data_IF_171137955601
#
_entry.id   IF_171137955601
#
_cell.length_a   1.000
_cell.length_b   1.000
_cell.length_c   1.000
_cell.angle_alpha   90.00
_cell.angle_beta   90.00
_cell.angle_gamma   90.00
#
_symmetry.space_group_name_H-M   'P 1'
#
loop_
_entity.id
_entity.type
_entity.pdbx_description
1 polymer ?
#
# COMPACT_ATOMS: atom_id res chain seq x y z
N UNK A 1 -37.14 -23.14 37.43
CA UNK A 1 -37.73 -22.36 37.38
C UNK A 1 -37.23 -20.75 37.31
N UNK A 2 -36.90 -20.00 36.25
CA UNK A 2 -36.76 -18.44 36.64
C UNK A 2 -35.20 -18.50 37.02
N UNK A 3 -34.23 -18.03 36.41
CA UNK A 3 -34.12 -16.68 35.83
C UNK A 3 -33.57 -15.69 36.62
N UNK A 4 -32.18 -15.19 36.56
CA UNK A 4 -32.11 -13.94 36.23
C UNK A 4 -30.54 -13.40 35.65
N UNK A 5 -30.92 -13.01 34.61
CA UNK A 5 -29.48 -11.95 33.96
C UNK A 5 -29.18 -11.21 34.57
N UNK A 6 -28.25 -10.36 34.98
CA UNK A 6 -28.06 -9.32 34.88
C UNK A 6 -26.25 -9.01 34.64
N UNK A 7 -26.47 -8.47 33.50
CA UNK A 7 -25.76 -7.31 32.43
C UNK A 7 -23.98 -7.52 33.55
N UNK A 8 -23.33 -7.66 32.08
CA UNK A 8 -21.66 -7.70 31.99
C UNK A 8 -21.47 -6.97 30.48
N UNK A 9 -22.67 -5.74 30.60
CA UNK A 9 -22.00 -4.91 29.18
C UNK A 9 -22.07 -3.73 29.89
N UNK A 10 -20.46 -3.08 29.72
CA UNK A 10 -19.79 -2.16 30.17
C UNK A 10 -18.44 -1.70 29.34
N UNK A 11 -17.87 -1.98 27.89
CA UNK A 11 -16.67 -1.33 27.47
C UNK A 11 -16.56 -1.23 26.17
N UNK A 12 -17.79 -1.15 25.58
CA UNK A 12 -17.76 -0.71 24.21
C UNK A 12 -17.95 1.00 24.31
N UNK A 13 -17.60 1.90 25.28
CA UNK A 13 -18.07 3.17 25.11
C UNK A 13 -16.77 4.10 24.81
N UNK A 14 -15.89 3.68 24.41
CA UNK A 14 -14.50 4.09 24.18
C UNK A 14 -13.91 4.25 22.65
N UNK A 15 -14.21 4.12 21.91
CA UNK A 15 -14.06 3.94 20.77
C UNK A 15 -15.02 5.54 19.75
N UNK A 16 -16.43 5.93 20.84
CA UNK A 16 -16.98 6.77 19.65
C UNK A 16 -16.52 7.94 19.88
N UNK A 17 -15.55 8.57 21.22
CA UNK A 17 -15.27 9.76 21.78
C UNK A 17 -14.45 10.46 20.83
N UNK A 18 -13.39 9.83 20.67
CA UNK A 18 -12.73 10.50 19.44
C UNK A 18 -12.74 10.88 18.17
N UNK A 19 -13.68 10.02 17.23
CA UNK A 19 -14.35 10.53 16.28
C UNK A 19 -15.45 12.16 16.56
N UNK A 20 -16.00 11.85 17.35
CA UNK A 20 -17.15 12.98 17.76
C UNK A 20 -16.21 14.24 18.35
N UNK A 21 -15.29 14.32 19.10
CA UNK A 21 -14.05 15.10 19.13
C UNK A 21 -13.58 15.88 17.87
N UNK A 22 -12.95 15.25 16.65
CA UNK A 22 -12.65 15.85 15.67
C UNK A 22 -13.61 16.78 15.21
N UNK A 23 -14.84 16.11 14.88
CA UNK A 23 -16.15 16.94 13.93
C UNK A 23 -16.68 17.72 14.78
N UNK A 24 -16.47 17.96 15.88
CA UNK A 24 -16.96 19.08 16.63
C UNK A 24 -16.04 20.26 16.73
N UNK A 25 -15.00 19.66 17.00
CA UNK A 25 -13.58 20.97 16.57
C UNK A 25 -13.45 21.28 15.38
N UNK A 26 -13.78 20.78 13.97
CA UNK A 26 -13.89 21.23 12.92
C UNK A 26 -14.94 21.91 12.72
N UNK A 27 -16.18 21.67 12.74
CA UNK A 27 -17.44 22.44 13.16
C UNK A 27 -17.46 23.74 13.69
N UNK A 28 -16.67 24.00 14.78
CA UNK A 28 -17.16 25.13 15.92
C UNK A 28 -15.91 25.95 14.64
N UNK A 29 -14.77 25.78 14.05
CA UNK A 29 -14.07 26.76 13.33
C UNK A 29 -14.94 27.14 12.00
N UNK A 30 -15.77 26.20 11.47
CA UNK A 30 -16.27 26.21 10.16
C UNK A 30 -17.43 27.30 10.77
N UNK A 31 -18.15 27.39 12.16
CA UNK A 31 -18.70 28.71 11.86
C UNK A 31 -18.63 30.03 12.32
N UNK A 32 -17.48 30.62 12.29
CA UNK A 32 -16.74 31.81 12.37
C UNK A 32 -16.90 32.26 10.86
N UNK A 33 -17.84 33.33 10.62
CA UNK A 33 -18.24 34.13 9.52
C UNK A 33 -17.09 34.97 9.15
N UNK A 34 -15.66 35.75 10.63
CA UNK A 34 -15.04 36.57 10.14
C UNK A 34 -13.95 35.51 9.34
N UNK A 35 -13.66 35.64 7.97
CA UNK A 35 -12.51 35.12 7.35
C UNK A 35 -11.09 34.82 7.93
N UNK A 36 -10.63 35.56 8.72
CA UNK A 36 -9.58 35.83 9.34
C UNK A 36 -9.21 35.40 10.82
N UNK A 37 -10.48 35.06 11.40
CA UNK A 37 -10.91 34.87 12.70
C UNK A 37 -11.09 33.38 12.50
N UNK A 38 -11.83 32.86 11.68
CA UNK A 38 -11.58 31.91 10.93
C UNK A 38 -10.38 31.09 10.81
N UNK A 39 -9.71 31.47 9.93
CA UNK A 39 -8.27 30.81 9.66
C UNK A 39 -7.51 30.70 10.96
N UNK A 40 -7.52 31.69 11.94
CA UNK A 40 -6.95 31.48 13.12
C UNK A 40 -7.53 30.14 14.15
N UNK A 41 -8.29 30.09 13.82
CA UNK A 41 -9.00 28.95 14.62
C UNK A 41 -8.18 27.85 14.14
N UNK A 42 -8.35 27.67 12.98
CA UNK A 42 -8.24 26.54 12.09
C UNK A 42 -6.49 26.35 12.37
N UNK A 43 -5.55 26.74 12.23
CA UNK A 43 -4.21 27.00 12.58
C UNK A 43 -4.17 26.97 13.92
N UNK A 44 -4.92 27.16 15.35
CA UNK A 44 -4.84 27.10 16.49
C UNK A 44 -5.45 25.51 16.83
N UNK A 45 -6.13 24.89 16.34
CA UNK A 45 -6.26 23.55 16.15
C UNK A 45 -5.72 22.47 15.21
N UNK A 46 -5.10 23.13 14.51
CA UNK A 46 -3.94 22.26 13.92
C UNK A 46 -2.36 22.32 14.77
N UNK A 47 -2.48 23.50 15.02
CA UNK A 47 -1.27 23.69 16.78
C UNK A 47 -1.74 22.34 17.74
N UNK A 48 -2.77 22.39 18.21
CA UNK A 48 -3.38 21.86 18.99
C UNK A 48 -2.84 19.84 18.99
N UNK A 49 -3.22 19.70 17.87
CA UNK A 49 -3.05 18.69 17.45
C UNK A 49 -1.82 18.13 16.44
N UNK A 50 -0.66 19.23 16.27
CA UNK A 50 0.51 18.49 16.14
C UNK A 50 1.13 18.87 14.75
N UNK A 51 -0.07 19.37 13.83
CA UNK A 51 -0.20 19.56 12.19
C UNK A 51 0.05 20.52 11.49
N UNK A 52 0.39 21.57 12.60
CA UNK A 52 0.92 22.47 12.03
C UNK A 52 2.14 22.60 10.58
N UNK A 53 1.62 23.74 9.60
CA UNK A 53 2.32 23.93 8.42
C UNK A 53 2.68 22.49 7.36
N UNK A 54 1.35 22.06 7.35
CA UNK A 54 0.97 21.03 6.48
C UNK A 54 2.43 19.42 6.72
N UNK A 55 1.80 19.11 8.20
CA UNK A 55 2.64 18.03 8.54
C UNK A 55 1.12 17.04 8.12
N UNK A 56 0.78 16.41 7.20
CA UNK A 56 0.34 15.55 7.22
C UNK A 56 0.77 14.62 8.37
N UNK A 57 -0.64 13.40 9.05
CA UNK A 57 -0.18 12.55 9.65
C UNK A 57 1.14 11.96 9.61
N UNK A 58 2.18 11.93 9.64
CA UNK A 58 3.67 11.27 9.22
C UNK A 58 3.18 9.43 9.72
N UNK A 59 2.75 8.92 9.34
CA UNK A 59 2.93 7.43 9.45
C UNK A 59 4.57 7.83 9.45
N UNK A 60 4.85 7.52 10.36
CA UNK A 60 6.60 7.02 11.17
C UNK A 60 7.01 6.65 10.18
N UNK A 61 7.90 7.74 9.23
CA UNK A 61 8.81 7.49 8.04
C UNK A 61 9.67 6.72 8.69
N UNK A 62 9.43 5.29 8.27
CA UNK A 62 10.45 4.21 8.96
C UNK A 62 11.76 4.62 8.19
N UNK A 63 12.94 5.67 9.05
CA UNK A 63 14.28 5.77 8.41
C UNK A 63 15.10 4.74 7.68
N UNK A 64 15.23 4.95 6.43
CA UNK A 64 15.09 4.31 5.78
C UNK A 64 14.58 2.95 4.49
N UNK A 65 13.21 3.47 4.69
CA UNK A 65 12.35 2.59 3.43
C UNK A 65 12.00 3.21 2.40
N UNK A 66 12.58 4.09 1.80
CA UNK A 66 12.89 5.45 0.84
C UNK A 66 11.94 5.40 0.00
N UNK A 67 11.32 4.83 -0.91
CA UNK A 67 9.93 5.59 -1.60
C UNK A 67 9.22 4.39 -1.56
N UNK A 68 9.25 3.20 -0.13
CA UNK A 68 8.52 2.07 -0.08
C UNK A 68 7.24 2.88 0.96
N UNK A 69 5.89 2.94 0.29
CA UNK A 69 4.64 2.82 1.15
C UNK A 69 4.50 1.95 1.90
N UNK A 70 4.41 1.74 2.94
CA UNK A 70 3.57 0.39 4.29
C UNK A 70 2.40 0.97 4.66
N UNK A 71 1.40 0.30 4.08
CA UNK A 71 0.02 -0.09 4.97
C UNK A 71 -0.17 -1.42 5.79
N UNK A 72 -0.44 -1.43 7.20
CA UNK A 72 -1.26 -2.10 7.54
C UNK A 72 -2.96 -2.07 7.73
N UNK A 73 -3.42 -3.24 7.95
CA UNK A 73 -4.98 -3.53 8.05
C UNK A 73 -5.03 -4.73 8.83
N UNK A 74 -6.48 -4.83 9.83
CA UNK A 74 -7.11 -5.87 10.25
C UNK A 74 -7.47 -6.71 9.04
N UNK A 75 -7.55 -7.76 8.71
CA UNK A 75 -8.41 -8.66 8.04
C UNK A 75 -9.81 -8.70 8.84
N UNK A 76 -11.03 -8.55 8.05
CA UNK A 76 -12.41 -8.31 8.86
C UNK A 76 -12.61 -10.27 8.69
N UNK A 77 -11.89 -10.75 7.77
CA UNK A 77 -12.45 -12.66 7.81
C UNK A 77 -11.59 -13.23 9.28
N UNK A 78 -10.26 -13.24 9.48
CA UNK A 78 -9.88 -14.16 10.60
C UNK A 78 -9.34 -13.02 11.44
N UNK A 79 -9.29 -11.90 11.34
CA UNK A 79 -8.33 -10.91 12.54
C UNK A 79 -7.17 -11.34 12.33
N UNK A 80 -6.71 -11.49 11.22
CA UNK A 80 -5.07 -11.40 10.67
C UNK A 80 -4.33 -10.36 10.01
N UNK A 81 -3.15 -9.48 10.72
CA UNK A 81 -2.92 -8.64 10.08
C UNK A 81 -2.38 -8.40 8.88
N UNK A 82 -2.98 -7.76 7.71
CA UNK A 82 -2.25 -7.82 6.40
C UNK A 82 -1.48 -6.48 6.26
N UNK A 83 -0.41 -6.99 5.55
CA UNK A 83 0.84 -5.72 5.33
C UNK A 83 0.84 -5.33 3.72
N UNK A 84 1.02 -4.18 3.76
CA UNK A 84 1.22 -4.08 2.04
C UNK A 84 2.65 -2.97 1.95
N UNK A 85 3.65 -3.52 0.89
CA UNK A 85 4.23 -2.71 0.77
C UNK A 85 3.81 -2.20 -0.98
N UNK A 86 4.12 -0.66 -0.66
CA UNK A 86 3.66 -0.40 -2.57
C UNK A 86 4.81 0.59 -2.81
N UNK A 87 5.37 0.19 -4.05
CA UNK A 87 6.32 1.19 -4.98
C UNK A 87 6.00 1.24 -6.09
N UNK A 88 5.56 2.90 -6.52
CA UNK A 88 5.19 3.33 -7.43
C UNK A 88 6.56 3.33 -8.64
N UNK A 89 6.41 2.61 -9.74
CA UNK A 89 7.00 3.12 -11.00
C UNK A 89 7.79 4.68 -11.08
N UNK A 90 9.06 4.56 -11.64
CA UNK A 90 9.35 5.72 -12.14
C UNK A 90 8.82 6.43 -13.49
N UNK A 91 8.11 5.68 -14.42
CA UNK A 91 7.69 6.16 -15.44
C UNK A 91 5.79 5.99 -15.45
N UNK A 92 5.12 6.36 -16.32
CA UNK A 92 4.34 5.93 -16.62
C UNK A 92 3.88 5.15 -17.73
N UNK A 93 2.93 3.89 -17.96
CA UNK A 93 2.53 3.41 -19.45
C UNK A 93 1.43 4.68 -20.23
N UNK A 94 1.69 4.19 -21.25
CA UNK A 94 0.27 4.61 -22.10
C UNK A 94 0.01 3.46 -22.92
N UNK A 95 -1.51 3.40 -22.68
CA UNK A 95 -2.27 2.20 -23.13
C UNK A 95 -3.42 2.68 -24.47
N UNK A 96 -4.19 1.88 -24.86
CA UNK A 96 -5.33 2.11 -25.83
C UNK A 96 -5.99 3.35 -24.97
N UNK A 97 -6.53 2.75 -23.82
CA UNK A 97 -7.53 3.07 -23.10
C UNK A 97 -6.53 4.60 -22.06
N UNK A 98 -5.44 4.74 -22.23
CA UNK A 98 -5.79 6.11 -21.34
C UNK A 98 -4.00 5.52 -20.60
N UNK A 99 -3.72 6.33 -19.51
CA UNK A 99 -1.90 6.53 -18.79
C UNK A 99 -2.49 6.28 -17.73
N UNK A 100 -1.47 4.98 -17.26
CA UNK A 100 -1.36 4.23 -15.93
C UNK A 100 0.00 4.50 -15.14
N UNK A 101 -0.08 4.60 -14.43
CA UNK A 101 1.49 4.60 -13.49
C UNK A 101 1.41 3.05 -12.78
N UNK A 102 2.06 2.10 -12.91
CA UNK A 102 2.33 0.61 -12.42
C UNK A 102 2.69 0.51 -10.92
N UNK A 103 2.20 0.07 -10.16
CA UNK A 103 2.61 -0.33 -8.99
C UNK A 103 2.95 -1.63 -8.66
N UNK A 104 4.20 -1.79 -8.17
CA UNK A 104 5.18 -3.06 -7.65
C UNK A 104 4.29 -2.94 -5.88
N UNK A 105 3.92 -4.33 -5.84
CA UNK A 105 3.34 -4.86 -4.63
C UNK A 105 4.32 -6.53 -4.09
N UNK A 106 4.29 -5.79 -2.72
CA UNK A 106 4.45 -7.10 -1.65
C UNK A 106 3.64 -6.98 -0.77
N UNK A 107 2.93 -8.39 -0.73
CA UNK A 107 2.59 -8.19 0.54
C UNK A 107 2.20 -9.68 1.45
N UNK A 108 1.54 -9.18 2.92
CA UNK A 108 1.29 -9.96 3.60
C UNK A 108 -0.48 -10.14 3.50
N UNK A 109 -1.52 -11.21 2.77
CA UNK A 109 -2.69 -10.98 3.37
C UNK A 109 -2.89 -12.33 3.30
N UNK A 110 -3.84 -12.44 4.68
CA UNK A 110 -4.56 -13.87 5.28
C UNK A 110 -3.19 -15.01 5.05
N UNK A 111 -2.05 -14.27 5.82
CA UNK A 111 -1.26 -15.06 6.23
C UNK A 111 -0.11 -15.52 4.84
N UNK A 112 -0.40 -15.25 3.38
CA UNK A 112 0.37 -15.44 2.57
C UNK A 112 0.94 -14.21 2.03
N UNK A 113 2.16 -14.88 1.51
CA UNK A 113 2.93 -13.23 0.89
C UNK A 113 2.83 -13.55 -0.41
N UNK A 114 2.90 -12.20 -0.98
CA UNK A 114 2.56 -11.95 -2.77
C UNK A 114 2.93 -11.32 -2.96
N UNK A 115 3.57 -11.21 -4.75
CA UNK A 115 4.32 -10.24 -5.27
C UNK A 115 3.61 -10.26 -6.65
N UNK A 116 3.03 -8.41 -6.65
CA UNK A 116 2.33 -8.38 -7.88
C UNK A 116 2.79 -7.43 -8.31
N UNK A 117 2.39 -6.97 -9.77
CA UNK A 117 2.37 -5.18 -10.50
C UNK A 117 1.23 -5.31 -10.81
N UNK A 118 0.50 -4.22 -10.26
CA UNK A 118 -0.89 -3.57 -10.78
C UNK A 118 -0.41 -2.68 -11.73
N UNK A 119 -0.25 -2.76 -12.81
CA UNK A 119 -0.18 -2.60 -14.63
C UNK A 119 -1.78 -1.32 -14.93
N UNK A 120 -2.49 -1.73 -14.31
CA UNK A 120 -3.82 -0.41 -14.56
C UNK A 120 -4.45 -0.48 -15.97
N UNK A 121 -4.03 -1.78 -16.92
CA UNK A 121 -4.11 -2.05 -17.76
C UNK A 121 -4.41 -3.55 -18.55
N UNK A 122 -5.15 -3.61 -19.35
CA UNK A 122 -5.59 -5.41 -19.82
C UNK A 122 -4.37 -5.65 -20.27
N UNK A 123 -4.13 -7.10 -19.83
CA UNK A 123 -3.34 -7.74 -19.91
C UNK A 123 -3.74 -8.93 -20.65
N UNK A 124 -4.53 -9.76 -21.14
CA UNK A 124 -5.08 -10.99 -21.38
C UNK A 124 -5.51 -11.44 -19.87
N UNK A 125 -5.95 -13.10 -20.24
CA UNK A 125 -6.29 -14.06 -19.47
C UNK A 125 -5.10 -15.03 -19.09
N UNK A 126 -5.50 -15.31 -17.54
CA UNK A 126 -4.63 -16.31 -17.26
C UNK A 126 -3.23 -16.42 -16.46
N UNK A 127 -2.57 -16.10 -17.68
CA UNK A 127 -0.75 -15.18 -17.54
C UNK A 127 -0.25 -15.00 -18.63
N UNK A 128 0.90 -14.05 -18.29
CA UNK A 128 1.49 -13.70 -19.26
C UNK A 128 2.70 -13.62 -18.93
N UNK A 129 4.24 -13.64 -20.24
CA UNK A 129 5.83 -13.33 -19.86
C UNK A 129 6.02 -11.85 -19.51
N UNK A 130 6.49 -12.00 -18.95
CA UNK A 130 7.47 -10.58 -17.96
C UNK A 130 8.84 -10.94 -18.23
N UNK A 131 9.45 -10.04 -19.12
CA UNK A 131 10.91 -9.43 -18.96
C UNK A 131 11.08 -8.93 -17.47
N UNK A 132 12.10 -9.17 -17.17
CA UNK A 132 12.82 -8.65 -16.03
C UNK A 132 14.44 -8.86 -15.74
N UNK A 133 14.70 -7.20 -15.16
CA UNK A 133 16.46 -7.05 -15.46
C UNK A 133 16.44 -6.14 -14.19
N UNK A 134 17.61 -6.69 -12.96
CA UNK A 134 17.93 -6.19 -11.97
C UNK A 134 19.16 -5.14 -12.18
N UNK A 135 18.83 -4.06 -11.92
CA UNK A 135 20.17 -3.04 -12.04
C UNK A 135 20.46 -3.26 -13.17
N UNK A 136 22.50 -3.41 -13.39
CA UNK A 136 22.89 -3.71 -14.65
C UNK A 136 22.84 -5.44 -15.19
N UNK A 137 22.45 -6.17 -14.37
CA UNK A 137 22.52 -7.49 -14.62
C UNK A 137 21.91 -8.36 -16.45
N UNK A 138 22.07 -9.49 -16.77
CA UNK A 138 21.55 -9.85 -17.73
C UNK A 138 19.70 -10.08 -17.25
N UNK A 139 18.72 -9.36 -18.19
CA UNK A 139 17.91 -9.67 -18.42
C UNK A 139 16.70 -11.24 -18.36
N UNK A 140 16.13 -11.59 -17.40
CA UNK A 140 15.30 -12.99 -17.72
C UNK A 140 14.09 -12.75 -17.91
N UNK A 141 13.59 -13.75 -18.48
CA UNK A 141 11.71 -13.95 -18.88
C UNK A 141 11.26 -15.08 -18.18
N UNK A 142 9.84 -14.60 -17.51
CA UNK A 142 9.44 -15.61 -16.76
C UNK A 142 8.01 -15.31 -16.77
N UNK A 143 7.23 -16.25 -16.78
CA UNK A 143 5.71 -16.77 -16.49
C UNK A 143 4.78 -16.10 -15.65
N UNK A 144 3.80 -15.26 -15.52
CA UNK A 144 3.32 -14.75 -14.12
C UNK A 144 1.76 -15.06 -14.46
N UNK A 145 1.38 -15.13 -13.19
CA UNK A 145 -0.22 -14.91 -13.21
C UNK A 145 -1.10 -13.81 -13.71
N UNK A 146 -1.97 -13.59 -14.34
CA UNK A 146 -3.04 -12.31 -14.72
C UNK A 146 -3.97 -12.62 -13.72
N UNK A 147 -4.01 -11.67 -13.01
CA UNK A 147 -5.18 -11.41 -11.87
C UNK A 147 -6.35 -11.49 -12.56
N UNK A 148 -7.54 -11.66 -11.39
CA UNK A 148 -8.61 -12.07 -11.51
C UNK A 148 -9.59 -10.79 -12.70
N UNK A 149 -9.15 -9.36 -12.30
CA UNK A 149 -9.46 -8.18 -13.29
C UNK A 149 -8.70 -8.17 -14.10
N UNK A 150 -7.48 -8.82 -14.38
CA UNK A 150 -7.11 -8.75 -15.61
C UNK A 150 -5.68 -7.55 -15.83
N UNK A 151 -5.53 -6.94 -14.87
CA UNK A 151 -4.61 -5.70 -14.58
C UNK A 151 -3.36 -5.80 -13.63
N UNK A 152 -3.31 -6.79 -13.49
CA UNK A 152 -2.13 -6.87 -12.62
C UNK A 152 -1.13 -8.54 -12.93
N UNK A 153 -0.03 -8.82 -12.59
CA UNK A 153 0.53 -10.08 -13.08
C UNK A 153 1.38 -10.21 -11.41
N UNK A 154 1.08 -11.80 -11.43
CA UNK A 154 1.44 -12.16 -9.73
C UNK A 154 2.63 -13.25 -9.92
N UNK A 155 3.45 -12.96 -9.20
CA UNK A 155 4.43 -13.89 -9.36
C UNK A 155 3.91 -15.43 -8.91
N UNK A 156 4.70 -16.73 -9.92
CA UNK A 156 4.37 -17.85 -9.85
C UNK A 156 5.36 -18.54 -8.54
N UNK A 157 6.36 -18.16 -8.62
CA UNK A 157 7.57 -19.11 -7.97
C UNK A 157 7.45 -19.39 -6.79
N UNK A 158 8.78 -19.10 -5.88
CA UNK A 158 8.61 -19.15 -4.55
C UNK A 158 8.61 -17.88 -4.27
N UNK A 159 7.93 -17.33 -3.47
CA UNK A 159 7.31 -15.92 -3.79
C UNK A 159 8.90 -15.01 -2.12
N UNK A 160 9.10 -15.70 -0.92
CA UNK A 160 9.80 -15.47 -0.02
C UNK A 160 11.33 -15.56 -0.48
N UNK A 161 11.70 -16.78 -1.22
CA UNK A 161 13.07 -17.00 -1.98
C UNK A 161 13.04 -15.44 -2.86
N UNK A 162 11.99 -15.31 -3.78
CA UNK A 162 12.24 -14.23 -4.71
C UNK A 162 12.52 -12.75 -4.24
N UNK A 163 11.49 -12.46 -2.73
CA UNK A 163 11.74 -11.53 -2.27
C UNK A 163 13.26 -11.18 -1.40
N UNK A 164 13.70 -12.49 -0.28
CA UNK A 164 15.14 -12.06 -0.40
C UNK A 164 16.07 -12.50 -1.20
N UNK A 165 16.24 -12.56 -2.79
CA UNK A 165 16.70 -12.71 -3.42
C UNK A 165 16.91 -11.54 -4.17
N UNK A 166 16.02 -10.45 -4.12
CA UNK A 166 15.83 -9.03 -4.53
C UNK A 166 16.48 -7.93 -3.53
N UNK A 167 16.33 -8.49 -2.25
CA UNK A 167 16.97 -7.59 -1.34
C UNK A 167 18.52 -6.86 -1.60
N UNK A 168 18.37 -5.80 -1.76
CA UNK A 168 19.89 -5.13 -2.09
C UNK A 168 20.33 -4.79 -3.33
N UNK A 169 19.21 -4.98 -4.18
CA UNK A 169 19.20 -4.31 -5.33
C UNK A 169 18.58 -2.58 -5.28
N UNK A 170 19.57 -2.22 -6.50
CA UNK A 170 18.67 -0.50 -6.64
C UNK A 170 17.70 -0.25 -7.50
N UNK A 171 18.01 -1.35 -8.86
CA UNK A 171 16.87 -1.25 -9.59
C UNK A 171 15.98 -2.29 -10.29
N UNK A 172 15.01 -2.44 -10.76
CA UNK A 172 14.16 -3.07 -11.18
C UNK A 172 13.37 -2.63 -12.65
N UNK A 173 13.94 -2.87 -13.88
CA UNK A 173 13.14 -3.08 -15.19
C UNK A 173 12.38 -4.21 -14.92
N UNK A 174 11.06 -4.01 -15.61
CA UNK A 174 10.06 -4.68 -16.48
C UNK A 174 9.28 -4.43 -17.39
N UNK A 175 9.30 -5.22 -18.43
CA UNK A 175 8.50 -5.58 -19.53
C UNK A 175 7.64 -6.09 -19.51
N UNK A 176 6.10 -5.58 -19.95
CA UNK A 176 4.79 -6.33 -20.49
C UNK A 176 4.84 -6.37 -21.72
N UNK A 177 3.90 -7.04 -22.01
CA UNK A 177 3.15 -6.60 -23.49
C UNK A 177 1.44 -6.78 -22.68
N UNK A 178 0.73 -5.50 -23.09
CA UNK A 178 -0.21 -5.51 -22.82
C UNK A 178 -1.25 -5.93 -24.27
N UNK A 179 -2.94 -6.69 -23.97
CA UNK A 179 -3.63 -7.46 -24.72
C UNK A 179 -3.43 -6.62 -26.13
N UNK A 180 -3.13 -7.64 -26.92
CA UNK A 180 -3.34 -6.78 -28.41
C UNK A 180 -2.54 -4.95 -28.62
N UNK A 181 -1.76 -4.52 -27.57
CA UNK A 181 -0.89 -3.75 -27.66
C UNK A 181 0.92 -3.70 -28.10
N UNK A 182 1.46 -2.89 -27.94
CA UNK A 182 3.10 -2.71 -28.23
C UNK A 182 3.56 -2.91 -26.42
N UNK A 183 5.08 -3.84 -26.26
CA UNK A 183 5.38 -3.96 -25.21
C UNK A 183 5.69 -2.56 -24.66
N UNK A 184 5.22 -2.65 -23.58
CA UNK A 184 5.54 -1.49 -22.57
C UNK A 184 7.14 -1.80 -21.14
N UNK A 185 7.42 -1.03 -21.35
CA UNK A 185 8.57 -1.28 -20.08
C UNK A 185 8.67 -0.21 -18.95
N UNK A 186 8.64 -0.06 -17.47
CA UNK A 186 8.55 0.85 -16.40
C UNK A 186 10.33 0.51 -15.63
N UNK A 187 10.26 1.24 -14.78
CA UNK A 187 11.55 1.06 -14.06
C UNK A 187 11.08 1.21 -12.22
N UNK A 188 11.71 1.04 -11.24
CA UNK A 188 10.90 0.92 -9.69
C UNK A 188 12.82 0.77 -9.05
N UNK A 189 12.41 2.17 -8.62
CA UNK A 189 13.56 2.29 -7.73
C UNK A 189 13.01 1.65 -6.71
N UNK A 190 14.15 0.30 -5.72
CA UNK A 190 14.04 -0.74 -5.42
C UNK A 190 14.76 -0.54 -3.31
N UNK A 191 15.19 1.14 -3.92
CA UNK A 191 16.27 1.46 -2.39
C UNK A 191 15.23 1.41 -0.89
N UNK A 192 15.38 0.81 -0.31
CA UNK A 192 15.23 0.61 1.07
C UNK A 192 14.18 -0.35 1.04
N UNK A 193 14.32 -1.17 0.24
CA UNK A 193 13.63 -2.36 0.17
C UNK A 193 13.58 -3.73 1.63
N UNK A 194 15.21 -3.62 2.10
CA UNK A 194 15.59 -3.72 2.73
C UNK A 194 14.76 -3.74 4.13
N UNK A 195 15.03 -2.50 4.50
CA UNK A 195 14.43 -1.80 5.56
C UNK A 195 12.46 -2.14 5.78
N UNK A 196 11.99 -1.93 4.42
CA UNK A 196 10.01 -2.27 4.16
C UNK A 196 10.13 -3.90 4.38
N UNK A 197 10.93 -4.29 4.22
CA UNK A 197 10.50 -5.93 4.36
C UNK A 197 10.30 -6.56 5.67
N UNK A 198 11.16 -5.75 6.54
CA UNK A 198 11.08 -6.58 7.86
C UNK A 198 9.14 -6.69 8.72
N UNK A 199 8.82 -5.53 8.28
CA UNK A 199 7.24 -5.77 8.74
C UNK A 199 6.24 -7.08 8.50
N UNK A 200 6.80 -7.14 6.93
CA UNK A 200 5.83 -8.22 6.17
C UNK A 200 5.98 -9.43 6.59
N UNK A 201 7.51 -9.53 6.73
CA UNK A 201 8.68 -10.69 7.28
C UNK A 201 7.55 -11.49 8.80
N UNK A 202 8.08 -10.48 9.64
CA UNK A 202 7.15 -10.69 11.07
C UNK A 202 5.93 -10.82 10.86
N UNK A 203 5.21 -10.14 10.45
CA UNK A 203 3.80 -10.62 9.87
C UNK A 203 3.54 -11.52 9.17
N UNK A 204 4.33 -12.26 8.15
CA UNK A 204 3.41 -13.43 7.38
C UNK A 204 4.60 -14.23 8.09
N UNK A 205 5.59 -14.34 9.36
CA UNK A 205 6.24 -15.44 9.85
C UNK A 205 6.51 -16.12 8.91
N UNK A 206 7.92 -15.29 7.96
CA UNK A 206 9.01 -15.85 7.45
C UNK A 206 9.87 -16.84 8.40
N UNK A 207 10.44 -18.04 7.97
CA UNK A 207 11.37 -18.92 8.90
C UNK A 207 13.01 -18.55 8.10
#
# INVERSE_FOLDING_TARGET
>A
MRILFLALLTIIALVASAEADMTANIARCAAIKSPTERLACYDALAKKLGIEGGKTLSTSKLTGTGKWRISTETSPIDDSKNVYLALSAEESIKAMLGTSLPVLFLRCKENKTEVYIAWGVYLGLEETTMLIRFDSKKATTSTWNISTDNMATFYRGSVIAFIRSIVGYKQLLVQVTPYGESPVMVTFDLAGLEEAVKQLQETCNWK
#
